data_IF_842033560547
#
_entry.id   IF_842033560547
#
_cell.length_a   1.000
_cell.length_b   1.000
_cell.length_c   1.000
_cell.angle_alpha   90.00
_cell.angle_beta   90.00
_cell.angle_gamma   90.00
#
_symmetry.space_group_name_H-M   'P 1'
#
loop_
_entity.id
_entity.type
_entity.pdbx_description
1 polymer ?
#
# COMPACT_ATOMS: atom_id res chain seq x y z
N UNK A 1 38.77 29.25 -47.42
CA UNK A 1 37.69 28.89 -46.63
C UNK A 1 36.47 27.65 -46.79
N UNK A 2 36.35 26.71 -45.51
CA UNK A 2 35.63 25.44 -45.81
C UNK A 2 34.43 26.22 -45.81
N UNK A 3 33.60 25.85 -46.23
CA UNK A 3 32.15 25.64 -46.40
C UNK A 3 31.56 25.27 -44.92
N UNK A 4 30.66 25.94 -44.16
CA UNK A 4 29.69 24.88 -43.24
C UNK A 4 28.66 24.38 -43.29
N UNK A 5 28.66 23.08 -43.14
CA UNK A 5 27.79 22.46 -43.32
C UNK A 5 26.65 22.29 -42.43
N UNK A 6 25.44 22.73 -42.92
CA UNK A 6 24.04 23.15 -42.29
C UNK A 6 23.63 21.68 -41.63
N UNK A 7 23.74 21.80 -39.87
CA UNK A 7 22.80 20.00 -39.88
C UNK A 7 21.51 19.93 -40.25
N UNK A 8 21.35 18.65 -40.00
CA UNK A 8 19.70 18.65 -40.58
C UNK A 8 18.85 18.91 -39.34
N UNK A 9 17.44 19.74 -39.95
CA UNK A 9 16.58 20.06 -39.41
C UNK A 9 15.77 18.62 -38.73
N UNK A 10 15.35 18.54 -36.92
CA UNK A 10 14.73 17.42 -36.51
C UNK A 10 12.78 16.94 -37.56
N UNK A 11 12.64 16.62 -37.73
CA UNK A 11 11.40 16.54 -38.33
C UNK A 11 10.41 16.86 -36.87
N UNK A 12 9.75 17.25 -37.50
CA UNK A 12 8.29 17.77 -36.05
C UNK A 12 7.76 16.31 -35.67
N UNK A 13 7.54 16.28 -34.11
CA UNK A 13 7.13 14.86 -33.21
C UNK A 13 5.69 15.19 -33.51
N UNK A 14 5.14 13.79 -34.19
CA UNK A 14 3.85 13.49 -34.02
C UNK A 14 3.28 13.88 -32.97
N UNK A 15 2.13 14.93 -32.91
CA UNK A 15 1.42 15.29 -31.84
C UNK A 15 0.84 13.81 -31.01
N UNK A 16 0.67 13.80 -29.91
CA UNK A 16 0.21 12.14 -29.47
C UNK A 16 -1.49 12.32 -29.77
N UNK A 17 -1.76 11.54 -30.28
CA UNK A 17 -3.23 10.97 -30.07
C UNK A 17 -3.98 11.41 -28.95
N UNK A 18 -4.88 12.36 -28.84
CA UNK A 18 -5.52 12.59 -27.31
C UNK A 18 -6.17 10.95 -27.38
N UNK A 19 -6.29 10.83 -25.89
CA UNK A 19 -6.90 9.68 -25.65
C UNK A 19 -8.73 10.31 -25.46
N UNK A 20 -9.54 9.42 -26.40
CA UNK A 20 -10.74 9.73 -26.20
C UNK A 20 -11.09 9.56 -25.07
N UNK A 21 -12.13 10.66 -24.85
CA UNK A 21 -12.70 10.90 -23.48
C UNK A 21 -13.44 9.59 -23.42
N UNK A 22 -13.17 9.36 -22.08
CA UNK A 22 -13.87 8.27 -21.17
C UNK A 22 -16.27 8.70 -21.71
N UNK A 23 -16.16 7.03 -21.94
CA UNK A 23 -17.96 7.02 -21.79
C UNK A 23 -18.52 7.90 -20.50
N UNK A 24 -19.93 8.60 -20.69
CA UNK A 24 -20.32 9.16 -19.51
C UNK A 24 -20.75 7.64 -18.72
N UNK A 25 -20.80 7.65 -17.34
CA UNK A 25 -20.84 6.53 -16.59
C UNK A 25 -22.04 7.32 -15.22
N UNK A 26 -22.45 5.98 -14.67
CA UNK A 26 -23.17 6.53 -13.39
C UNK A 26 -24.33 7.49 -13.94
N UNK A 27 -25.19 7.49 -12.38
CA UNK A 27 -26.26 8.29 -12.62
C UNK A 27 -25.96 9.59 -12.99
N UNK A 28 -27.08 10.84 -13.73
CA UNK A 28 -27.18 12.03 -13.47
C UNK A 28 -27.93 12.28 -12.05
N UNK A 29 -27.11 13.97 -11.97
CA UNK A 29 -27.40 14.04 -10.54
C UNK A 29 -28.57 14.40 -9.78
N UNK A 30 -29.37 13.83 -10.65
CA UNK A 30 -31.08 14.04 -10.33
C UNK A 30 -31.46 12.70 -9.95
N UNK A 31 -30.65 11.64 -10.55
CA UNK A 31 -31.62 10.23 -10.01
C UNK A 31 -30.25 9.81 -9.05
N UNK A 32 -29.33 10.58 -8.34
CA UNK A 32 -28.69 9.99 -7.43
C UNK A 32 -29.10 10.48 -6.01
N UNK A 33 -30.31 10.79 -5.64
CA UNK A 33 -31.32 11.36 -4.89
C UNK A 33 -32.24 10.07 -4.81
N UNK A 34 -31.94 8.97 -3.42
CA UNK A 34 -32.83 7.50 -3.77
C UNK A 34 -33.87 8.35 -1.95
N UNK A 35 -34.89 7.55 -1.95
CA UNK A 35 -35.71 7.47 -0.77
C UNK A 35 -35.14 6.50 0.24
N UNK A 36 -35.66 6.93 1.10
CA UNK A 36 -34.86 5.90 2.41
C UNK A 36 -35.60 4.80 2.31
N UNK A 37 -37.01 4.54 2.18
CA UNK A 37 -37.94 4.04 2.27
C UNK A 37 -37.46 2.68 1.61
N UNK A 38 -36.72 2.71 0.59
CA UNK A 38 -36.28 1.70 -0.76
C UNK A 38 -35.49 0.65 -0.68
N UNK A 39 -35.71 -0.83 -0.87
CA UNK A 39 -35.54 -1.85 -0.91
C UNK A 39 -34.03 -2.33 -0.75
N UNK A 40 -33.25 -1.22 -1.42
CA UNK A 40 -31.76 -0.81 -1.74
C UNK A 40 -31.40 -0.25 -0.56
N UNK A 41 -31.91 0.68 0.43
CA UNK A 41 -31.45 0.95 1.39
C UNK A 41 -31.74 0.38 2.89
N UNK A 42 -32.92 -0.18 2.71
CA UNK A 42 -33.79 -0.97 3.77
C UNK A 42 -32.72 -1.51 4.60
N UNK A 43 -31.83 -2.25 4.25
CA UNK A 43 -31.07 -3.63 4.56
C UNK A 43 -29.92 -2.51 5.85
N UNK A 44 -29.34 -1.84 5.30
CA UNK A 44 -28.28 -0.72 5.74
C UNK A 44 -28.93 -0.01 6.92
N UNK A 45 -29.95 0.61 6.40
CA UNK A 45 -30.94 1.56 7.57
C UNK A 45 -31.31 0.63 8.76
N UNK A 46 -31.61 -0.92 8.80
CA UNK A 46 -32.03 -1.69 9.69
C UNK A 46 -30.87 -1.95 10.40
N UNK A 47 -29.78 -1.79 9.94
CA UNK A 47 -28.69 -2.70 10.82
C UNK A 47 -28.02 -0.97 11.51
N UNK A 48 -28.49 0.19 11.08
CA UNK A 48 -27.82 1.31 11.87
C UNK A 48 -28.47 1.56 13.00
N UNK A 49 -29.99 1.25 12.59
CA UNK A 49 -30.96 1.35 13.93
C UNK A 49 -30.88 0.38 15.15
N UNK A 50 -30.64 -1.00 14.68
CA UNK A 50 -29.99 -2.35 15.40
C UNK A 50 -28.67 -1.87 16.40
N UNK A 51 -27.49 -0.68 15.71
CA UNK A 51 -26.80 -0.48 16.88
C UNK A 51 -27.07 1.01 17.14
N UNK A 52 -28.31 1.58 17.42
CA UNK A 52 -28.35 2.62 17.82
C UNK A 52 -28.11 3.58 17.32
N UNK A 53 -27.78 4.03 15.89
CA UNK A 53 -27.55 4.68 15.14
C UNK A 53 -28.68 5.90 14.60
N UNK A 54 -28.90 6.75 13.81
CA UNK A 54 -29.67 7.12 13.00
C UNK A 54 -29.03 7.57 11.24
N UNK A 55 -29.96 7.03 10.36
CA UNK A 55 -29.70 7.39 9.06
C UNK A 55 -30.22 8.57 9.28
N UNK A 56 -29.37 9.64 8.32
CA UNK A 56 -29.26 11.31 7.68
C UNK A 56 -30.02 10.88 6.48
N UNK A 57 -29.94 10.14 5.51
CA UNK A 57 -29.84 10.23 4.08
C UNK A 57 -29.26 9.04 3.18
N UNK A 58 -30.01 8.71 2.11
CA UNK A 58 -29.10 7.55 1.06
C UNK A 58 -29.10 8.93 -0.43
N UNK A 59 -27.69 7.78 -1.14
CA UNK A 59 -28.10 8.62 -2.43
C UNK A 59 -26.91 7.32 -3.23
N UNK A 60 -27.29 7.56 -4.73
CA UNK A 60 -26.63 6.72 -5.23
C UNK A 60 -25.22 6.87 -5.70
N UNK A 61 -23.96 6.39 -5.43
CA UNK A 61 -22.90 6.68 -5.40
C UNK A 61 -22.58 6.75 -7.65
N UNK A 62 -21.43 8.14 -7.66
CA UNK A 62 -21.48 8.69 -9.13
C UNK A 62 -20.91 8.23 -10.21
N UNK A 63 -20.47 6.76 -9.61
CA UNK A 63 -19.43 5.70 -10.60
C UNK A 63 -20.52 4.56 -11.21
N UNK A 64 -21.09 3.82 -10.01
CA UNK A 64 -21.59 2.36 -10.49
C UNK A 64 -22.96 2.42 -10.00
N UNK A 65 -23.43 3.90 -9.83
CA UNK A 65 -25.17 3.96 -9.19
C UNK A 65 -25.75 2.88 -8.12
N UNK A 66 -24.47 2.43 -7.06
CA UNK A 66 -25.03 1.76 -6.28
C UNK A 66 -25.30 2.64 -4.63
N UNK A 67 -26.39 2.07 -3.84
CA UNK A 67 -26.96 2.96 -3.04
C UNK A 67 -26.11 2.69 -1.88
N UNK A 68 -26.04 4.05 -1.33
CA UNK A 68 -25.16 4.35 0.02
C UNK A 68 -25.95 5.29 0.87
N UNK A 69 -25.50 4.73 2.45
CA UNK A 69 -26.33 5.53 3.42
C UNK A 69 -25.59 6.23 4.18
N UNK A 70 -25.88 7.84 4.12
CA UNK A 70 -25.10 8.43 5.10
C UNK A 70 -25.99 8.36 6.54
N UNK A 71 -25.22 8.28 7.54
CA UNK A 71 -25.71 7.85 8.81
C UNK A 71 -24.62 8.86 10.40
N UNK A 72 -25.23 8.92 11.47
CA UNK A 72 -25.13 9.17 12.43
C UNK A 72 -24.67 8.20 13.38
N UNK A 73 -23.71 7.25 13.91
CA UNK A 73 -23.53 5.80 14.43
C UNK A 73 -22.71 6.16 15.83
N UNK A 74 -23.70 5.54 16.86
CA UNK A 74 -22.41 5.87 18.10
C UNK A 74 -21.24 5.24 17.93
N UNK A 75 -20.29 5.96 18.35
CA UNK A 75 -18.84 6.27 18.28
C UNK A 75 -18.28 4.85 18.76
N UNK A 76 -18.78 4.20 19.85
CA UNK A 76 -18.01 2.84 20.54
C UNK A 76 -18.86 2.27 19.77
N UNK A 77 -19.06 1.63 18.45
CA UNK A 77 -20.01 0.86 17.58
C UNK A 77 -19.35 0.72 16.29
N UNK A 78 -18.33 1.92 16.18
CA UNK A 78 -17.67 2.27 15.03
C UNK A 78 -16.17 1.73 15.47
N UNK A 79 -15.37 0.59 14.65
CA UNK A 79 -14.13 0.32 14.68
C UNK A 79 -13.23 0.03 13.75
N UNK A 80 -12.26 0.56 14.07
CA UNK A 80 -10.58 0.54 12.75
C UNK A 80 -10.79 -1.10 12.37
N UNK A 81 -10.85 -1.30 11.04
CA UNK A 81 -10.68 -2.56 10.76
C UNK A 81 -8.92 -3.42 11.29
N UNK A 82 -8.78 -4.72 11.29
CA UNK A 82 -7.76 -4.83 12.40
C UNK A 82 -6.17 -4.97 11.21
N UNK A 83 -6.55 -4.64 9.70
CA UNK A 83 -5.54 -4.53 8.73
C UNK A 83 -5.14 -3.39 8.87
N UNK A 84 -5.50 -2.02 9.25
CA UNK A 84 -5.09 -0.84 9.44
C UNK A 84 -3.84 -0.40 9.97
N UNK A 85 -3.29 0.49 8.91
CA UNK A 85 -1.80 0.78 10.02
C UNK A 85 -1.75 1.53 11.41
N UNK A 86 -0.91 1.37 12.04
CA UNK A 86 -1.16 1.59 13.12
C UNK A 86 -1.16 2.66 13.18
N UNK A 87 -1.82 3.41 14.88
CA UNK A 87 -2.20 4.29 15.22
C UNK A 87 -1.09 5.39 15.22
N UNK A 88 -0.71 6.48 15.04
CA UNK A 88 -0.36 7.96 15.24
C UNK A 88 -0.36 8.75 16.26
N UNK A 89 -0.06 8.68 17.94
CA UNK A 89 -0.37 9.22 18.80
C UNK A 89 -0.40 10.91 18.33
N UNK A 90 0.34 11.24 17.87
CA UNK A 90 1.14 12.45 17.39
C UNK A 90 -0.23 12.92 16.15
N UNK A 91 -0.02 12.65 15.15
CA UNK A 91 -1.54 12.80 14.06
C UNK A 91 -2.67 12.59 14.78
N UNK A 92 -3.34 11.84 15.88
CA UNK A 92 -4.48 12.16 16.12
C UNK A 92 -4.48 12.39 16.95
N UNK A 93 -3.58 13.83 17.91
CA UNK A 93 -3.86 14.64 18.65
C UNK A 93 -3.79 16.21 17.97
N UNK A 94 -3.16 16.16 16.73
CA UNK A 94 -3.28 17.19 15.64
C UNK A 94 -4.41 17.36 15.16
N UNK A 95 -5.04 16.11 14.80
CA UNK A 95 -6.17 16.35 13.81
C UNK A 95 -7.14 16.51 15.32
N UNK A 96 -7.22 16.38 16.19
CA UNK A 96 -8.57 16.29 17.27
C UNK A 96 -8.34 18.00 17.58
N UNK A 97 -7.07 18.61 17.98
CA UNK A 97 -6.90 19.92 17.95
C UNK A 97 -7.47 20.79 16.65
N UNK A 98 -7.33 20.23 15.35
CA UNK A 98 -7.72 20.78 14.13
C UNK A 98 -9.61 20.63 14.01
N UNK A 99 -9.76 19.72 14.63
CA UNK A 99 -11.27 19.69 14.78
C UNK A 99 -11.86 20.45 15.51
N UNK A 100 -11.63 20.43 17.02
CA UNK A 100 -11.66 21.48 17.98
C UNK A 100 -11.69 22.83 17.33
N UNK A 101 -11.03 23.26 16.70
CA UNK A 101 -10.52 24.80 16.99
C UNK A 101 -11.84 25.08 15.24
N UNK A 102 -12.02 24.01 14.68
CA UNK A 102 -12.75 23.92 13.59
C UNK A 102 -13.88 24.07 14.22
N UNK A 103 -14.62 23.30 14.84
CA UNK A 103 -16.16 23.40 15.62
C UNK A 103 -16.75 22.50 14.95
N UNK A 104 -16.07 21.82 14.13
CA UNK A 104 -17.01 21.00 13.05
C UNK A 104 -16.19 19.50 12.42
N UNK A 105 -17.02 18.02 12.57
CA UNK A 105 -16.56 17.38 12.10
C UNK A 105 -17.11 16.85 10.28
N UNK A 106 -16.48 17.63 10.08
CA UNK A 106 -16.68 18.09 8.21
C UNK A 106 -16.24 16.33 7.34
N UNK A 107 -15.28 15.55 7.74
CA UNK A 107 -15.08 14.02 7.26
C UNK A 107 -16.04 12.94 7.69
N UNK A 108 -16.66 12.79 7.36
CA UNK A 108 -17.38 11.09 7.27
C UNK A 108 -16.18 10.05 7.13
N UNK A 109 -16.38 9.17 8.28
CA UNK A 109 -16.06 8.13 8.27
C UNK A 109 -16.58 6.72 7.17
N UNK A 110 -15.74 6.38 6.16
CA UNK A 110 -16.68 4.99 5.42
C UNK A 110 -16.91 3.75 6.44
N UNK A 111 -17.58 3.26 7.02
CA UNK A 111 -18.03 2.46 7.65
C UNK A 111 -18.46 1.39 6.45
N UNK A 112 -18.52 -0.22 6.71
CA UNK A 112 -19.01 -1.67 6.51
C UNK A 112 -19.65 -2.03 8.09
N UNK A 113 -20.75 -2.82 7.71
CA UNK A 113 -21.50 -3.58 8.25
C UNK A 113 -20.34 -4.62 9.13
N UNK A 114 -20.54 -5.51 10.39
CA UNK A 114 -19.92 -6.09 11.34
C UNK A 114 -20.46 -6.81 11.70
N UNK A 115 -20.59 -7.77 12.43
CA UNK A 115 -20.99 -8.44 13.37
C UNK A 115 -21.43 -7.65 14.79
N UNK A 116 -20.85 -7.66 15.11
CA UNK A 116 -21.01 -6.27 16.50
C UNK A 116 -21.45 -4.71 16.22
N UNK A 117 -20.84 -4.90 14.84
CA UNK A 117 -21.46 -2.59 14.64
C UNK A 117 -20.93 -2.57 13.31
N UNK A 118 -19.60 -1.71 13.20
CA UNK A 118 -19.47 -1.02 12.08
C UNK A 118 -17.60 -1.14 12.39
N UNK A 119 -17.20 -1.75 11.01
CA UNK A 119 -16.06 -1.72 10.67
C UNK A 119 -15.79 -0.59 9.73
N UNK A 120 -14.62 0.95 9.86
CA UNK A 120 -14.26 1.24 9.32
C UNK A 120 -13.23 1.35 9.09
N UNK A 121 -12.82 0.68 7.89
CA UNK A 121 -11.57 1.06 6.67
C UNK A 121 -10.91 1.86 6.54
N UNK A 122 -11.62 3.21 6.63
CA UNK A 122 -10.88 4.71 6.57
C UNK A 122 -11.05 5.45 7.47
N UNK A 123 -9.82 5.99 8.83
CA UNK A 123 -10.66 7.07 9.63
C UNK A 123 -10.16 6.62 10.88
N UNK A 124 -9.11 5.62 10.90
CA UNK A 124 -8.83 5.22 12.24
C UNK A 124 -8.11 6.44 13.40
N UNK A 125 -7.45 7.48 12.97
CA UNK A 125 -7.49 8.77 13.17
C UNK A 125 -8.20 9.46 13.76
N UNK A 126 -9.57 9.73 12.12
CA UNK A 126 -10.37 10.51 12.75
C UNK A 126 -10.87 9.72 13.74
N UNK A 127 -11.86 8.21 14.12
CA UNK A 127 -12.26 7.84 15.48
C UNK A 127 -11.78 8.03 16.60
N UNK A 128 -10.10 8.09 16.49
CA UNK A 128 -9.29 8.13 17.88
C UNK A 128 -9.51 10.15 17.91
N UNK A 129 -9.30 10.48 17.31
CA UNK A 129 -9.36 12.26 17.01
C UNK A 129 -10.94 12.64 18.24
N UNK A 130 -11.96 11.95 17.30
CA UNK A 130 -13.56 11.52 17.91
C UNK A 130 -13.41 11.10 19.04
N UNK A 131 -12.93 10.40 19.40
CA UNK A 131 -13.18 9.65 21.08
C UNK A 131 -12.29 10.79 21.54
N UNK A 132 -10.93 11.12 21.64
CA UNK A 132 -10.38 12.09 22.41
C UNK A 132 -11.63 13.40 23.08
N UNK A 133 -12.24 13.65 22.27
CA UNK A 133 -12.79 15.09 22.15
C UNK A 133 -14.21 14.85 22.87
N UNK A 134 -14.06 13.70 22.86
CA UNK A 134 -15.71 13.10 23.64
C UNK A 134 -16.57 13.03 22.86
N UNK A 135 -16.81 12.91 21.77
CA UNK A 135 -17.90 13.03 20.89
C UNK A 135 -18.63 11.52 21.07
N UNK A 136 -19.76 11.86 20.98
CA UNK A 136 -21.34 10.58 21.49
C UNK A 136 -21.31 9.55 20.07
N UNK A 137 -21.43 10.27 18.76
CA UNK A 137 -21.49 9.66 17.58
C UNK A 137 -20.42 9.95 16.27
N UNK A 138 -20.36 9.69 15.30
CA UNK A 138 -19.72 10.12 14.54
C UNK A 138 -20.52 9.67 12.78
N UNK A 139 -20.27 10.74 12.01
CA UNK A 139 -20.68 11.07 10.44
C UNK A 139 -20.16 9.75 9.72
N UNK A 140 -20.93 8.82 9.77
CA UNK A 140 -20.37 7.44 8.72
C UNK A 140 -20.93 7.68 6.70
N UNK A 141 -20.22 6.97 6.34
CA UNK A 141 -20.83 6.80 4.64
C UNK A 141 -20.84 5.04 4.71
N UNK A 142 -22.23 4.64 4.66
CA UNK A 142 -21.84 3.01 4.86
C UNK A 142 -22.03 2.22 3.47
N UNK A 143 -21.48 1.39 3.19
CA UNK A 143 -21.10 1.04 2.07
C UNK A 143 -21.64 -0.53 2.39
N UNK A 144 -23.03 -1.02 1.31
CA UNK A 144 -23.42 -2.37 1.53
C UNK A 144 -22.45 -3.96 1.13
N UNK A 145 -21.14 -3.60 0.42
CA UNK A 145 -20.35 -4.57 0.40
C UNK A 145 -19.22 -4.37 1.36
N UNK A 146 -18.54 -5.61 2.49
CA UNK A 146 -18.20 -5.64 3.11
C UNK A 146 -16.94 -6.04 2.68
N UNK A 147 -16.46 -6.62 1.71
CA UNK A 147 -15.20 -6.78 0.44
C UNK A 147 -15.15 -5.34 0.14
N UNK A 148 -15.57 -4.37 0.21
CA UNK A 148 -14.82 -3.06 -0.27
C UNK A 148 -13.87 -2.96 1.24
N UNK A 149 -14.16 -3.05 2.36
CA UNK A 149 -13.01 -2.77 3.29
C UNK A 149 -11.83 -2.93 2.84
N UNK A 150 -11.50 -3.59 2.17
CA UNK A 150 -10.11 -4.69 1.59
C UNK A 150 -10.01 -3.91 0.69
N UNK A 151 -10.35 -3.13 -0.35
CA UNK A 151 -10.39 -2.17 -1.73
C UNK A 151 -9.96 -0.60 -1.16
N UNK A 152 -10.73 -0.26 -0.42
CA UNK A 152 -10.60 0.95 0.45
C UNK A 152 -9.28 1.45 0.27
N UNK A 153 -8.15 0.62 1.01
CA UNK A 153 -6.63 0.60 1.67
C UNK A 153 -6.05 0.50 -0.08
N UNK A 154 -6.52 0.03 -0.77
CA UNK A 154 -6.10 0.36 -2.51
C UNK A 154 -6.83 1.93 -2.96
N UNK A 155 -7.73 2.46 -2.58
CA UNK A 155 -8.04 3.70 -2.99
C UNK A 155 -7.53 4.87 -1.96
N UNK A 156 -6.42 4.46 -0.78
CA UNK A 156 -6.30 5.54 0.08
C UNK A 156 -4.91 6.25 -0.41
N UNK A 157 -4.96 6.75 -2.04
CA UNK A 157 -3.48 7.02 -2.69
C UNK A 157 -3.31 8.73 -2.01
N UNK A 158 -4.16 9.86 -1.33
CA UNK A 158 -3.49 10.61 -1.04
C UNK A 158 -2.79 11.62 0.39
N UNK A 159 -1.81 9.80 0.64
CA UNK A 159 -0.84 9.94 1.53
C UNK A 159 0.08 9.17 1.03
N UNK A 160 1.26 9.69 0.42
CA UNK A 160 2.58 8.69 0.19
C UNK A 160 2.83 8.21 1.68
N UNK A 161 2.12 6.37 1.58
CA UNK A 161 2.89 5.74 2.02
C UNK A 161 3.78 5.28 2.01
N UNK A 162 4.70 5.26 3.52
CA UNK A 162 5.79 4.60 3.04
C UNK A 162 5.81 3.45 3.14
N UNK A 163 7.19 2.71 2.43
CA UNK A 163 7.20 1.74 2.36
C UNK A 163 6.46 0.17 3.43
N UNK A 164 7.38 0.71 4.90
CA UNK A 164 7.04 0.00 5.53
C UNK A 164 5.52 -0.09 6.17
N UNK A 165 4.71 0.98 6.18
CA UNK A 165 3.41 0.84 6.85
C UNK A 165 2.44 0.34 5.38
N UNK A 166 2.70 0.50 4.35
CA UNK A 166 1.73 -0.48 3.31
C UNK A 166 2.30 -1.53 3.11
N UNK A 167 3.65 -1.94 3.54
CA UNK A 167 3.54 -3.66 3.33
C UNK A 167 3.05 -4.41 4.57
N UNK A 168 2.94 -3.31 5.74
CA UNK A 168 2.21 -4.49 7.22
C UNK A 168 0.62 -3.99 6.81
N UNK A 169 -0.17 -2.67 6.02
CA UNK A 169 -1.25 -3.15 5.56
C UNK A 169 -1.85 -4.35 4.90
N UNK A 170 -0.87 -4.11 4.30
CA UNK A 170 -1.25 -5.65 2.94
C UNK A 170 -1.26 -6.81 3.86
N UNK A 171 0.28 -7.18 4.63
CA UNK A 171 0.22 -8.57 5.40
C UNK A 171 -0.71 -8.94 6.45
N UNK A 172 -1.39 -7.72 7.12
CA UNK A 172 -2.03 -8.22 7.97
C UNK A 172 -3.93 -8.01 7.27
N UNK A 173 -3.90 -7.48 6.05
CA UNK A 173 -5.39 -7.84 4.97
C UNK A 173 -4.97 -8.94 4.73
N UNK A 174 -4.13 -10.05 4.37
CA UNK A 174 -3.76 -11.14 3.36
C UNK A 174 -3.81 -12.05 4.83
N UNK A 175 -3.70 -11.87 6.03
CA UNK A 175 -3.86 -12.75 6.86
C UNK A 175 -5.24 -13.03 7.18
N UNK A 176 -6.02 -11.94 7.60
CA UNK A 176 -7.11 -11.86 7.50
C UNK A 176 -8.25 -12.17 6.49
N UNK A 177 -8.14 -12.00 5.19
CA UNK A 177 -8.06 -12.85 4.49
C UNK A 177 -8.35 -14.62 4.18
N UNK A 178 -7.06 -15.10 4.51
CA UNK A 178 -6.79 -16.37 4.99
C UNK A 178 -7.55 -17.00 6.10
N UNK A 179 -7.63 -16.19 6.71
CA UNK A 179 -9.09 -16.64 7.56
C UNK A 179 -10.17 -16.87 7.66
N UNK A 180 -10.70 -16.24 6.74
CA UNK A 180 -11.90 -15.62 5.93
C UNK A 180 -12.36 -16.75 4.81
N UNK A 181 -11.19 -16.92 3.87
CA UNK A 181 -11.01 -17.51 2.64
C UNK A 181 -9.98 -18.02 2.39
N UNK A 182 -9.48 -19.25 3.28
CA UNK A 182 -8.94 -20.44 3.83
C UNK A 182 -8.32 -21.00 1.89
N UNK A 183 -9.27 -21.20 1.15
CA UNK A 183 -9.15 -21.41 -0.32
C UNK A 183 -8.73 -20.76 -1.04
N UNK A 184 -9.18 -19.70 -1.19
CA UNK A 184 -8.70 -18.30 -2.33
C UNK A 184 -7.20 -18.31 -2.46
N UNK A 185 -7.45 -18.34 -3.78
CA UNK A 185 -5.77 -18.06 -4.02
C UNK A 185 -5.02 -16.31 -4.17
N UNK A 186 -3.78 -16.76 -3.67
CA UNK A 186 -3.25 -14.96 -3.49
C UNK A 186 -3.20 -14.02 -4.86
N UNK A 187 -2.97 -14.41 -5.92
CA UNK A 187 -3.09 -14.34 -7.43
C UNK A 187 -4.59 -13.75 -7.29
N UNK A 188 -6.04 -13.99 -7.24
CA UNK A 188 -7.56 -13.89 -6.70
C UNK A 188 -7.30 -12.02 -6.36
N UNK A 189 -6.60 -12.16 -5.38
CA UNK A 189 -6.35 -11.05 -4.59
C UNK A 189 -5.35 -9.96 -5.38
N UNK A 190 -4.88 -9.85 -6.50
CA UNK A 190 -3.53 -8.93 -6.82
C UNK A 190 -4.14 -7.54 -6.63
N UNK A 191 -5.16 -7.15 -7.10
CA UNK A 191 -5.97 -5.60 -7.30
C UNK A 191 -5.94 -5.72 -5.78
N UNK A 192 -6.17 -6.07 -4.49
CA UNK A 192 -6.37 -5.58 -3.19
C UNK A 192 -4.60 -5.61 -2.65
N UNK A 193 -3.93 -6.27 -2.93
CA UNK A 193 -2.37 -6.39 -2.72
C UNK A 193 -1.86 -5.30 -3.42
N UNK A 194 -1.76 -5.29 -4.46
CA UNK A 194 -1.36 -4.00 -5.56
C UNK A 194 0.23 -4.71 -6.00
N UNK A 195 1.22 -5.16 -5.22
CA UNK A 195 2.34 -5.80 -5.22
C UNK A 195 2.68 -6.88 -4.57
N UNK A 196 3.01 -8.35 -4.73
CA UNK A 196 3.96 -9.25 -4.67
C UNK A 196 4.71 -8.65 -3.40
N UNK A 197 5.32 -7.99 -3.73
CA UNK A 197 6.58 -7.21 -2.79
C UNK A 197 6.56 -7.06 -1.20
N UNK A 198 4.90 -6.40 -0.97
CA UNK A 198 4.70 -5.94 -0.11
C UNK A 198 4.20 -7.21 0.64
N UNK A 199 3.39 -8.33 0.71
CA UNK A 199 3.55 -9.24 1.20
C UNK A 199 4.49 -9.99 1.52
N UNK A 200 5.82 -10.10 0.51
CA UNK A 200 7.06 -10.53 1.56
C UNK A 200 7.65 -9.41 2.37
N UNK A 201 7.69 -8.00 1.91
CA UNK A 201 8.46 -7.14 2.73
C UNK A 201 7.13 -7.22 4.29
N UNK A 202 5.88 -7.00 3.99
CA UNK A 202 4.91 -7.06 4.98
C UNK A 202 5.31 -8.18 6.27
N UNK A 203 5.86 -9.41 5.38
CA UNK A 203 6.24 -10.47 6.69
C UNK A 203 7.45 -10.70 7.51
N UNK A 204 8.67 -9.34 6.59
CA UNK A 204 9.89 -9.16 7.44
C UNK A 204 10.03 -8.11 8.16
N UNK A 205 8.88 -6.60 7.87
CA UNK A 205 8.51 -5.76 9.12
C UNK A 205 7.77 -6.36 10.40
N UNK A 206 6.64 -7.25 9.96
CA UNK A 206 6.22 -7.88 11.00
C UNK A 206 7.41 -8.74 12.07
N UNK A 207 8.74 -9.33 11.34
CA UNK A 207 9.13 -10.43 12.27
C UNK A 207 10.47 -8.57 12.99
N UNK A 208 10.63 -8.25 11.88
CA UNK A 208 11.48 -6.85 12.33
C UNK A 208 11.44 -5.62 11.96
N UNK A 209 10.55 -4.81 12.78
CA UNK A 209 10.41 -3.34 13.00
C UNK A 209 10.77 -2.30 11.69
N UNK A 210 12.63 -2.92 12.08
CA UNK A 210 13.42 -1.85 11.32
C UNK A 210 14.43 -2.44 10.49
N UNK A 211 13.80 -3.33 9.55
CA UNK A 211 14.51 -4.30 7.95
C UNK A 211 14.43 -2.84 7.14
N UNK A 212 15.42 -3.25 6.51
CA UNK A 212 15.66 -1.50 5.13
C UNK A 212 14.86 -2.28 4.16
N UNK A 213 13.54 -2.59 4.22
CA UNK A 213 12.93 -3.03 2.93
C UNK A 213 13.20 -2.24 1.79
N UNK A 214 13.12 -1.15 1.80
CA UNK A 214 13.29 0.20 0.88
C UNK A 214 14.58 -0.40 -0.20
N UNK A 215 15.87 -0.81 0.45
CA UNK A 215 17.19 -1.13 -0.55
C UNK A 215 16.58 -2.97 -0.99
N UNK A 216 15.67 -3.76 -0.66
CA UNK A 216 15.41 -4.78 -1.37
C UNK A 216 14.10 -4.54 -2.51
N UNK A 217 13.70 -3.99 -2.30
CA UNK A 217 12.48 -3.59 -3.01
C UNK A 217 12.93 -3.54 -4.44
N UNK A 218 14.10 -3.00 -5.03
CA UNK A 218 14.39 -3.25 -6.31
C UNK A 218 14.65 -4.53 -7.19
N UNK A 219 14.53 -5.52 -6.38
CA UNK A 219 14.77 -6.77 -6.63
C UNK A 219 13.45 -7.23 -6.05
N UNK A 220 12.85 -7.17 -5.68
CA UNK A 220 11.49 -7.99 -5.11
C UNK A 220 10.63 -7.54 -6.45
N UNK A 221 10.50 -6.75 -7.19
CA UNK A 221 9.56 -5.90 -8.01
C UNK A 221 10.00 -6.39 -9.18
N UNK A 222 11.04 -7.29 -9.42
CA UNK A 222 11.69 -7.66 -10.42
C UNK A 222 11.54 -9.46 -10.88
N UNK A 223 11.44 -10.22 -9.64
CA UNK A 223 11.46 -11.16 -9.42
C UNK A 223 10.69 -11.60 -8.60
N UNK A 224 9.53 -11.24 -7.92
CA UNK A 224 8.46 -11.77 -6.87
C UNK A 224 7.08 -11.33 -8.08
N UNK A 225 6.56 -12.64 -7.73
CA UNK A 225 4.95 -12.43 -8.42
C UNK A 225 3.97 -12.85 -7.57
N UNK A 226 3.04 -12.71 -7.80
CA UNK A 226 1.37 -13.41 -6.81
C UNK A 226 1.93 -14.67 -7.06
N UNK A 227 1.16 -15.63 -6.16
CA UNK A 227 1.13 -16.74 -6.02
C UNK A 227 -0.06 -17.64 -6.70
N UNK A 228 -0.12 -18.74 -7.45
CA UNK A 228 -0.79 -19.35 -7.91
C UNK A 228 -0.95 -20.94 -6.70
N UNK A 229 -1.76 -20.23 -5.51
CA UNK A 229 -1.52 -21.28 -4.42
C UNK A 229 -2.73 -20.81 -3.41
N UNK A 230 -3.33 -21.21 -2.82
CA UNK A 230 -3.99 -20.78 -1.58
C UNK A 230 -3.28 -20.03 -0.56
N UNK A 231 -4.19 -18.90 -0.17
CA UNK A 231 -3.50 -17.59 1.01
C UNK A 231 -2.92 -18.50 1.54
N UNK A 232 -3.24 -19.12 2.93
CA UNK A 232 -2.66 -19.83 3.45
C UNK A 232 -1.36 -20.75 3.32
N UNK A 233 -1.22 -21.19 2.46
CA UNK A 233 0.19 -21.94 1.37
C UNK A 233 0.63 -20.78 0.73
N UNK A 234 0.73 -19.61 0.55
CA UNK A 234 1.09 -18.72 -0.69
C UNK A 234 2.36 -17.65 0.86
N UNK A 235 1.09 -17.30 2.00
CA UNK A 235 1.62 -16.78 3.42
C UNK A 235 2.67 -17.58 3.88
N UNK A 236 2.65 -18.70 4.00
CA UNK A 236 3.82 -19.66 4.51
C UNK A 236 5.37 -19.26 3.59
N UNK A 237 4.90 -19.31 2.19
CA UNK A 237 6.21 -19.13 1.27
C UNK A 237 6.57 -18.03 1.34
N UNK A 238 5.67 -16.55 1.83
CA UNK A 238 6.39 -15.13 1.85
C UNK A 238 6.80 -15.09 3.44
N UNK A 239 6.42 -15.87 4.63
CA UNK A 239 7.52 -16.08 5.45
C UNK A 239 8.69 -16.61 5.26
N UNK A 240 8.65 -17.51 4.43
CA UNK A 240 10.11 -18.29 4.19
C UNK A 240 11.34 -17.65 3.46
N UNK A 241 10.13 -16.78 2.75
CA UNK A 241 11.22 -15.81 1.71
C UNK A 241 12.00 -14.67 2.86
N UNK A 242 10.56 -13.97 3.44
CA UNK A 242 11.36 -12.89 4.78
C UNK A 242 12.20 -13.86 5.17
N UNK A 243 12.40 -14.55 5.93
CA UNK A 243 13.43 -15.04 7.05
C UNK A 243 15.07 -15.55 6.09
N UNK A 244 14.61 -15.90 4.57
CA UNK A 244 15.99 -15.71 3.71
C UNK A 244 16.45 -14.15 3.68
N UNK A 245 15.92 -13.32 3.24
CA UNK A 245 15.95 -11.56 2.83
C UNK A 245 16.65 -11.40 4.65
N UNK A 246 16.35 -11.74 5.10
CA UNK A 246 16.54 -11.17 6.45
C UNK A 246 17.95 -11.55 7.08
N UNK A 247 18.52 -13.15 6.87
CA UNK A 247 19.70 -13.63 6.39
C UNK A 247 20.88 -13.11 5.91
N UNK A 248 20.31 -12.66 3.97
CA UNK A 248 20.91 -11.60 3.72
C UNK A 248 21.33 -10.53 3.79
N UNK A 249 20.53 -9.72 4.85
CA UNK A 249 20.17 -8.60 5.24
C UNK A 249 21.36 -8.78 6.71
N UNK A 250 21.62 -9.09 7.58
CA UNK A 250 22.25 -9.48 8.70
C UNK A 250 23.95 -9.51 7.71
N UNK A 251 24.29 -10.36 6.79
CA UNK A 251 25.56 -10.13 6.22
C UNK A 251 25.63 -8.91 5.68
N UNK A 252 24.98 -8.72 5.24
CA UNK A 252 24.97 -7.00 4.51
C UNK A 252 25.30 -6.36 5.49
N UNK A 253 24.68 -6.16 7.10
CA UNK A 253 25.11 -5.55 7.71
C UNK A 253 26.15 -5.59 8.32
N UNK A 254 27.02 -6.89 8.13
CA UNK A 254 28.23 -7.08 8.48
C UNK A 254 29.17 -6.48 7.84
N UNK A 255 29.28 -6.31 6.44
CA UNK A 255 29.79 -6.04 5.77
C UNK A 255 29.34 -4.29 5.80
N UNK A 256 28.41 -3.47 6.39
CA UNK A 256 28.52 -2.54 6.45
C UNK A 256 29.10 -1.93 7.53
N UNK A 257 29.47 -2.17 8.48
CA UNK A 257 30.13 -2.32 9.54
C UNK A 257 31.60 -2.08 9.33
N UNK A 258 31.94 -3.26 8.66
CA UNK A 258 33.25 -3.05 8.02
C UNK A 258 33.48 -1.82 7.09
N UNK A 259 32.62 -1.80 6.59
CA UNK A 259 32.97 -0.07 5.33
C UNK A 259 32.96 0.88 6.33
N UNK A 260 32.02 1.10 7.31
CA UNK A 260 32.05 2.02 8.41
C UNK A 260 33.31 2.50 9.23
N UNK A 261 34.06 0.81 9.29
CA UNK A 261 35.57 1.24 9.90
C UNK A 261 36.29 1.16 9.36
N UNK A 262 36.36 1.37 8.09
CA UNK A 262 36.86 1.89 7.09
C UNK A 262 37.05 3.28 6.50
N UNK A 263 36.16 4.22 7.32
CA UNK A 263 35.99 5.30 7.15
C UNK A 263 35.10 5.96 6.36
N UNK A 264 34.31 4.97 5.77
CA UNK A 264 33.19 5.00 4.95
C UNK A 264 31.79 5.53 5.80
N UNK A 265 31.48 7.08 5.44
CA UNK A 265 30.21 7.70 6.18
C UNK A 265 29.07 7.97 5.06
N UNK A 266 28.24 6.94 4.46
CA UNK A 266 27.64 7.60 3.61
C UNK A 266 25.83 6.58 4.12
N UNK A 267 24.61 7.13 4.45
CA UNK A 267 23.22 6.51 4.35
C UNK A 267 22.82 5.69 3.19
N UNK A 268 23.64 5.70 1.84
CA UNK A 268 23.47 4.67 1.04
C UNK A 268 24.20 3.74 0.90
N UNK A 269 25.42 3.03 1.73
CA UNK A 269 25.70 2.10 1.91
C UNK A 269 25.13 0.65 1.58
N UNK A 270 24.38 0.46 2.72
CA UNK A 270 23.13 -0.37 2.36
C UNK A 270 22.93 -0.80 1.10
N UNK A 271 22.46 0.21 0.47
CA UNK A 271 21.81 -0.13 -1.15
C UNK A 271 22.39 0.12 -1.81
N UNK A 272 24.00 0.10 -1.86
CA UNK A 272 25.08 0.17 -2.79
C UNK A 272 25.43 -1.57 -2.25
N UNK A 273 25.27 -2.22 -1.54
CA UNK A 273 26.12 -3.54 -0.77
C UNK A 273 24.62 -4.01 -1.98
N UNK A 274 23.39 -4.07 -1.60
CA UNK A 274 22.23 -4.66 -2.13
C UNK A 274 22.37 -4.65 -3.19
N UNK A 275 22.54 -3.72 -3.73
CA UNK A 275 22.60 -2.88 -5.98
C UNK A 275 24.01 -3.84 -6.08
N UNK A 276 25.06 -4.24 -6.03
CA UNK A 276 26.04 -5.06 -6.08
C UNK A 276 25.95 -6.30 -6.24
N UNK A 277 25.28 -7.40 -4.97
CA UNK A 277 24.67 -8.49 -4.83
C UNK A 277 23.41 -8.68 -5.69
N UNK A 278 22.75 -7.34 -5.94
CA UNK A 278 21.30 -7.73 -6.92
C UNK A 278 21.47 -8.94 -8.45
N UNK A 279 21.32 -10.04 -8.69
CA UNK A 279 21.41 -10.65 -9.53
C UNK A 279 20.53 -10.18 -10.91
N UNK A 280 19.97 -9.91 -10.68
CA UNK A 280 18.63 -8.60 -11.52
C UNK A 280 19.38 -7.24 -11.78
N UNK A 281 20.13 -6.87 -11.50
CA UNK A 281 20.71 -5.47 -11.28
C UNK A 281 20.19 -4.81 -12.78
N UNK A 282 20.76 -5.64 -14.36
CA UNK A 282 20.92 -5.18 -15.28
C UNK A 282 19.86 -5.44 -16.34
N UNK A 283 19.09 -6.27 -15.70
CA UNK A 283 17.90 -7.14 -16.19
C UNK A 283 16.59 -5.68 -16.55
N UNK A 284 16.36 -4.66 -17.79
CA UNK A 284 15.60 -3.99 -18.44
C UNK A 284 13.99 -4.60 -17.85
N UNK A 285 13.50 -3.25 -17.12
CA UNK A 285 12.18 -3.69 -16.75
C UNK A 285 11.26 -4.08 -18.27
N UNK A 286 10.03 -5.23 -18.16
CA UNK A 286 9.64 -5.67 -18.86
C UNK A 286 8.52 -4.74 -19.20
N UNK A 287 8.41 -4.25 -20.53
CA UNK A 287 7.29 -3.55 -21.17
C UNK A 287 5.86 -4.05 -20.69
N UNK A 288 6.07 -5.62 -20.88
CA UNK A 288 5.02 -6.23 -20.89
C UNK A 288 4.16 -6.71 -19.31
N UNK A 289 3.05 -6.48 -19.05
CA UNK A 289 2.31 -6.28 -17.45
C UNK A 289 2.53 -7.97 -17.29
N UNK A 290 2.56 -8.66 -18.06
CA UNK A 290 2.23 -9.89 -17.91
C UNK A 290 3.72 -11.00 -17.92
N UNK A 291 4.66 -9.47 -18.15
CA UNK A 291 6.04 -10.89 -18.46
C UNK A 291 6.27 -11.71 -17.42
N UNK A 292 7.06 -12.72 -17.85
CA UNK A 292 7.82 -13.43 -16.63
C UNK A 292 8.95 -13.35 -15.92
N UNK A 293 9.23 -13.74 -14.90
CA UNK A 293 10.13 -12.96 -14.20
C UNK A 293 11.67 -13.18 -14.53
N UNK A 294 12.78 -12.78 -14.75
CA UNK A 294 13.95 -12.76 -15.23
C UNK A 294 14.35 -13.79 -14.33
N UNK A 295 14.06 -14.09 -13.86
CA UNK A 295 14.40 -15.69 -12.37
C UNK A 295 13.78 -15.78 -11.13
N UNK A 296 13.40 -17.04 -10.86
CA UNK A 296 12.25 -16.86 -9.74
C UNK A 296 12.67 -16.49 -8.15
N UNK A 297 11.68 -16.35 -7.02
CA UNK A 297 12.44 -15.84 -5.99
C UNK A 297 13.35 -16.28 -5.34
N UNK A 298 13.26 -17.68 -5.37
CA UNK A 298 13.35 -18.87 -5.09
C UNK A 298 15.41 -18.95 -4.89
N UNK A 299 15.47 -18.83 -6.83
CA UNK A 299 16.77 -18.69 -7.66
C UNK A 299 17.50 -17.00 -7.16
N UNK A 300 16.45 -15.96 -7.01
CA UNK A 300 17.13 -14.80 -6.49
C UNK A 300 17.81 -15.02 -5.51
N UNK A 301 17.19 -15.53 -4.13
CA UNK A 301 17.63 -15.18 -2.98
C UNK A 301 18.46 -16.20 -2.95
N UNK A 302 18.67 -17.11 -3.60
CA UNK A 302 19.81 -18.23 -3.98
C UNK A 302 21.43 -17.75 -4.14
N UNK A 303 21.06 -16.60 -5.62
CA UNK A 303 22.43 -15.95 -5.56
C UNK A 303 22.40 -14.73 -4.82
N UNK A 304 21.50 -13.86 -4.42
CA UNK A 304 21.99 -12.89 -3.42
C UNK A 304 22.64 -13.54 -2.18
N UNK A 305 21.95 -14.52 -1.37
CA UNK A 305 23.05 -14.98 0.02
C UNK A 305 24.31 -15.76 -0.73
N UNK A 306 24.73 -15.35 -2.33
CA UNK A 306 25.88 -16.56 -2.33
C UNK A 306 26.73 -15.01 -3.01
N UNK A 307 26.33 -14.27 -3.98
CA UNK A 307 27.07 -12.77 -3.85
C UNK A 307 27.38 -12.04 -2.39
N UNK A 308 26.60 -12.31 -1.57
CA UNK A 308 26.60 -11.48 -0.44
C UNK A 308 28.06 -11.97 0.65
N UNK A 309 28.16 -13.41 0.55
CA UNK A 309 29.32 -14.14 0.51
C UNK A 309 30.49 -13.63 0.08
N UNK A 310 30.52 -13.47 -1.10
CA UNK A 310 31.78 -13.02 -2.24
C UNK A 310 31.94 -11.48 -2.19
N UNK A 311 31.37 -10.75 -1.45
CA UNK A 311 31.32 -9.47 -1.29
C UNK A 311 32.79 -8.74 -0.92
N UNK A 312 33.38 -8.13 -1.40
CA UNK A 312 34.63 -7.66 -1.09
C UNK A 312 34.13 -6.10 -0.70
N UNK A 313 34.10 -5.68 0.56
CA UNK A 313 33.88 -4.26 1.05
C UNK A 313 34.94 -3.08 0.45
N UNK A 314 36.24 -3.37 0.08
CA UNK A 314 37.40 -3.13 -0.55
C UNK A 314 37.19 -2.58 -2.24
N UNK A 315 35.88 -3.08 -2.97
CA UNK A 315 35.37 -2.73 -3.95
C UNK A 315 34.68 -1.88 -4.22
N UNK A 316 34.21 -1.43 -3.47
CA UNK A 316 33.66 0.00 -3.39
C UNK A 316 34.16 1.46 -3.82
N UNK A 317 33.77 2.06 -4.42
CA UNK A 317 33.96 3.28 -4.96
C UNK A 317 33.43 4.55 -4.69
N UNK A 318 34.26 5.85 -4.38
CA UNK A 318 33.36 6.86 -4.21
C UNK A 318 32.12 7.12 -4.66
N UNK A 319 32.76 7.07 -6.64
CA UNK A 319 31.57 6.99 -7.61
C UNK A 319 30.39 6.34 -7.75
N UNK A 320 30.37 4.97 -6.55
CA UNK A 320 29.04 4.28 -6.55
C UNK A 320 28.22 4.87 -5.43
N UNK A 321 29.02 5.82 -4.52
CA UNK A 321 28.01 5.84 -3.60
C UNK A 321 26.97 7.06 -4.91
N UNK A 322 28.06 8.04 -5.19
CA UNK A 322 26.66 9.06 -6.18
C UNK A 322 26.00 8.28 -7.04
N UNK A 323 26.04 7.22 -7.55
CA UNK A 323 25.20 6.61 -8.76
C UNK A 323 24.25 6.39 -7.83
N UNK A 324 24.18 5.59 -6.50
CA UNK A 324 22.80 5.40 -5.84
C UNK A 324 22.60 6.45 -5.19
N UNK A 325 23.06 7.37 -5.00
CA UNK A 325 22.35 8.65 -4.24
C UNK A 325 21.24 9.51 -5.11
N UNK A 326 22.17 9.20 -6.48
CA UNK A 326 21.51 9.72 -7.64
C UNK A 326 20.02 9.22 -7.85
N UNK A 327 20.18 8.06 -7.68
CA UNK A 327 18.97 6.79 -8.15
C UNK A 327 17.68 6.88 -7.10
N UNK A 328 18.30 6.72 -6.02
CA UNK A 328 17.66 6.41 -4.63
C UNK A 328 16.29 7.68 -4.35
N UNK A 329 15.18 7.22 -4.65
CA UNK A 329 14.25 7.98 -3.68
C UNK A 329 14.38 8.88 -3.17
N UNK A 330 14.42 10.22 -2.49
CA UNK A 330 14.98 11.31 -1.39
C UNK A 330 14.45 10.13 -0.62
N UNK A 331 15.26 9.97 0.60
CA UNK A 331 14.51 9.49 1.67
C UNK A 331 14.50 10.81 2.96
N UNK A 332 13.60 10.79 2.25
CA UNK A 332 12.23 11.54 3.21
C UNK A 332 11.33 11.24 4.08
N UNK A 333 11.76 11.22 5.23
CA UNK A 333 11.01 10.38 6.54
C UNK A 333 10.00 9.86 6.57
#
# INVERSE_FOLDING_TARGET
MPAKKKAPKKAPRAAARGRKPAAARGPEPRDSVIDLSGNDVSQLAGQVEKHGGAVVGAYRDPFAGQALVLASLPIKKVVATPFQRDLSKTHATRLADAIGAAGLFLDPVIAVPSADGFWSPNGRHRLEAARRLGMRSVTALLVPDDKIAYRILALNTEKAHNLRDRSLEVIRMARQLAKEQPRSKENEHAVTFESPAFLTLGCAYEQRSRFAGSSYQPVLNKVDRFLDSTLPAGLRQREQWAVRIMDIDDRVAAHLKTMQAMGMKSPYLRAVIVARINPVRFVPPSRKKDAAPPMSMAEALTKMAANVRKFDPKSIRPGDLALVAAIAPSAAD
#
